data_IF_594636183372
#
_entry.id   IF_594636183372
#
_cell.length_a   1.000
_cell.length_b   1.000
_cell.length_c   1.000
_cell.angle_alpha   90.00
_cell.angle_beta   90.00
_cell.angle_gamma   90.00
#
_symmetry.space_group_name_H-M   'P 1'
#
loop_
_entity.id
_entity.type
_entity.pdbx_description
1 polymer ?
#
# COMPACT_ATOMS: atom_id res chain seq x y z
N UNK A 1 14.36 4.37 -17.60
CA UNK A 1 14.89 3.58 -17.10
C UNK A 1 14.00 2.51 -16.07
N UNK A 2 13.39 1.55 -15.62
CA UNK A 2 12.39 1.50 -15.15
C UNK A 2 12.73 1.32 -13.54
N UNK A 3 12.02 2.15 -12.73
CA UNK A 3 12.04 1.87 -11.15
C UNK A 3 11.52 0.39 -11.28
N UNK A 4 12.82 -0.57 -10.94
CA UNK A 4 12.48 -1.86 -10.18
C UNK A 4 11.42 -1.94 -9.16
N UNK A 5 10.26 -1.77 -10.07
CA UNK A 5 8.73 -2.11 -9.00
C UNK A 5 9.31 -3.45 -8.58
N UNK A 6 9.21 -3.52 -7.32
CA UNK A 6 9.29 -4.36 -6.31
C UNK A 6 8.75 -5.81 -6.73
N UNK A 7 10.33 -6.35 -8.12
CA UNK A 7 9.40 -7.31 -8.82
C UNK A 7 8.38 -8.48 -8.27
N UNK A 8 7.66 -8.79 -8.05
CA UNK A 8 6.46 -9.91 -7.81
C UNK A 8 7.48 -10.95 -8.45
N UNK A 9 8.38 -11.08 -9.36
CA UNK A 9 8.63 -11.59 -9.68
C UNK A 9 9.58 -13.03 -8.93
N UNK A 10 10.60 -11.83 -7.85
CA UNK A 10 11.59 -12.56 -7.04
C UNK A 10 10.71 -13.02 -6.30
N UNK A 11 9.82 -12.14 -5.72
CA UNK A 11 8.45 -12.04 -4.68
C UNK A 11 8.29 -13.69 -4.70
N UNK A 12 7.84 -13.93 -6.04
CA UNK A 12 6.82 -14.95 -6.42
C UNK A 12 8.17 -16.40 -6.70
N UNK A 13 9.15 -16.23 -7.03
CA UNK A 13 9.84 -17.27 -6.53
C UNK A 13 10.33 -17.78 -5.61
N UNK A 14 10.67 -16.69 -4.69
CA UNK A 14 10.86 -17.13 -3.35
C UNK A 14 9.64 -17.68 -2.34
N UNK A 15 8.69 -16.61 -2.76
CA UNK A 15 7.05 -17.03 -2.29
C UNK A 15 6.63 -18.56 -2.93
N UNK A 16 7.10 -19.05 -4.12
CA UNK A 16 6.71 -20.16 -4.66
C UNK A 16 7.54 -21.52 -3.63
N UNK A 17 8.36 -21.44 -3.28
CA UNK A 17 8.59 -22.33 -2.05
C UNK A 17 7.30 -22.10 -0.49
N UNK A 18 6.68 -21.57 -0.52
CA UNK A 18 5.79 -21.05 0.80
C UNK A 18 4.22 -20.96 0.48
N UNK A 19 4.05 -21.50 -0.65
CA UNK A 19 2.51 -21.65 -0.94
C UNK A 19 1.99 -20.95 -1.89
N UNK A 20 3.02 -19.65 -2.57
CA UNK A 20 2.56 -18.42 -3.85
C UNK A 20 2.51 -18.75 -4.72
N UNK A 21 1.53 -18.72 -5.52
CA UNK A 21 1.25 -19.41 -7.42
C UNK A 21 0.13 -18.41 -7.78
N UNK A 22 0.54 -17.63 -8.86
CA UNK A 22 -0.54 -16.86 -9.88
C UNK A 22 -1.00 -18.20 -10.69
N UNK A 23 -1.97 -17.52 -11.13
CA UNK A 23 -3.26 -18.10 -12.08
C UNK A 23 -3.81 -16.72 -12.71
N UNK A 24 -3.48 -16.46 -14.33
CA UNK A 24 -4.17 -15.80 -14.95
C UNK A 24 -4.37 -13.86 -14.51
N UNK A 25 -2.85 -13.95 -13.93
CA UNK A 25 -2.73 -12.37 -13.41
C UNK A 25 -2.96 -12.45 -12.14
N UNK A 26 -3.70 -13.01 -11.09
CA UNK A 26 -3.61 -12.88 -9.75
C UNK A 26 -2.90 -14.09 -8.99
N UNK A 27 -2.14 -13.13 -8.24
CA UNK A 27 -1.12 -13.87 -6.97
C UNK A 27 -1.81 -14.35 -5.89
N UNK A 28 -1.66 -15.18 -5.13
CA UNK A 28 -2.05 -16.14 -4.19
C UNK A 28 -1.27 -16.24 -3.37
N UNK A 29 -1.07 -15.49 -1.72
CA UNK A 29 -0.46 -16.23 -0.95
C UNK A 29 -1.32 -16.80 0.41
N UNK A 30 -1.20 -18.34 0.50
CA UNK A 30 -2.52 -19.00 1.44
C UNK A 30 -1.00 -18.66 3.14
N UNK A 31 -2.39 -18.56 4.01
CA UNK A 31 -1.37 -19.05 4.92
C UNK A 31 -0.03 -19.03 5.63
N UNK A 32 0.45 -18.09 5.44
CA UNK A 32 1.90 -17.39 5.47
C UNK A 32 2.08 -17.30 7.36
N UNK A 33 2.70 -18.04 7.91
CA UNK A 33 3.11 -17.58 9.33
C UNK A 33 4.19 -16.99 9.12
N UNK A 34 3.91 -15.36 9.26
CA UNK A 34 5.02 -14.32 9.04
C UNK A 34 6.44 -14.76 9.43
N UNK A 35 6.58 -15.22 10.95
CA UNK A 35 7.50 -15.46 11.78
C UNK A 35 8.67 -15.94 10.67
N UNK A 36 8.36 -16.72 10.16
CA UNK A 36 9.57 -17.04 8.75
C UNK A 36 10.12 -16.54 7.80
N UNK A 37 9.30 -15.47 7.01
CA UNK A 37 9.41 -15.01 6.04
C UNK A 37 9.10 -13.86 5.83
N UNK A 38 9.09 -12.97 7.05
CA UNK A 38 8.84 -11.53 6.85
C UNK A 38 10.25 -10.65 6.20
N UNK A 39 11.12 -10.82 5.53
CA UNK A 39 11.98 -10.24 4.43
C UNK A 39 11.47 -9.36 3.84
N UNK A 40 10.18 -9.74 3.28
CA UNK A 40 9.44 -9.00 2.10
C UNK A 40 9.05 -7.53 2.98
N UNK A 41 8.55 -7.71 4.30
CA UNK A 41 8.13 -6.44 4.92
C UNK A 41 9.11 -5.75 5.99
N UNK A 42 10.29 -5.43 5.38
CA UNK A 42 11.28 -4.68 6.54
C UNK A 42 10.48 -3.52 7.19
N UNK A 43 9.95 -3.84 8.32
CA UNK A 43 9.40 -3.25 9.69
C UNK A 43 10.15 -1.72 9.21
N UNK A 44 9.11 -0.30 9.57
CA UNK A 44 9.41 0.85 9.35
C UNK A 44 10.08 1.10 7.40
N UNK A 45 9.86 0.32 6.69
CA UNK A 45 10.65 0.63 5.15
C UNK A 45 9.38 0.56 4.26
N UNK A 46 8.89 1.82 3.88
CA UNK A 46 7.81 2.09 2.76
C UNK A 46 8.33 1.57 1.39
N UNK A 47 7.23 0.87 0.64
CA UNK A 47 7.25 -0.02 -0.55
C UNK A 47 6.00 0.64 -1.31
N UNK A 48 5.92 1.09 -2.94
CA UNK A 48 5.19 0.63 -3.62
C UNK A 48 4.65 -0.49 -3.88
N UNK A 49 3.23 -0.31 -4.04
CA UNK A 49 2.54 -1.86 -4.19
C UNK A 49 2.56 -1.51 -6.04
N UNK A 50 3.16 -2.86 -6.29
CA UNK A 50 2.97 -3.12 -8.14
C UNK A 50 1.97 -3.67 -8.52
N UNK A 51 0.83 -4.23 -7.48
CA UNK A 51 -0.09 -5.16 -7.27
C UNK A 51 -1.32 -4.55 -6.38
N UNK A 52 -2.82 -4.70 -6.59
CA UNK A 52 -3.35 -4.14 -5.56
C UNK A 52 -3.33 -5.30 -4.58
N UNK A 53 -3.55 -5.40 -3.18
CA UNK A 53 -3.49 -6.66 -2.34
C UNK A 53 -4.63 -6.35 -1.40
N UNK A 54 -5.59 -7.23 -1.34
CA UNK A 54 -6.24 -7.61 -0.03
C UNK A 54 -5.70 -8.64 0.99
N UNK A 55 -5.49 -7.83 2.20
CA UNK A 55 -4.90 -8.50 3.47
C UNK A 55 -5.99 -8.71 4.75
N UNK A 56 -5.80 -10.44 4.85
CA UNK A 56 -6.50 -11.00 6.15
C UNK A 56 -5.70 -10.79 7.40
N UNK A 57 -6.67 -10.79 8.58
CA UNK A 57 -5.76 -11.26 9.73
C UNK A 57 -6.20 -12.28 10.51
N UNK A 58 -5.68 -13.33 10.58
CA UNK A 58 -5.94 -14.23 11.24
C UNK A 58 -5.65 -14.55 12.35
N UNK A 59 -4.87 -13.84 12.93
CA UNK A 59 -4.01 -14.06 14.51
C UNK A 59 -3.08 -13.32 14.55
N UNK A 60 -3.34 -12.68 15.44
CA UNK A 60 -2.16 -11.56 16.23
C UNK A 60 -2.74 -10.16 15.44
N UNK A 61 -1.88 -9.59 15.70
CA UNK A 61 -1.66 -7.84 14.99
C UNK A 61 -0.79 -7.22 14.31
N UNK A 62 -1.27 -5.97 13.83
CA UNK A 62 0.02 -5.51 12.58
C UNK A 62 -0.72 -4.18 12.59
N UNK A 63 0.03 -3.59 12.50
CA UNK A 63 0.34 -1.98 12.58
C UNK A 63 0.85 -1.64 11.40
N UNK A 64 -0.23 -1.00 10.15
CA UNK A 64 0.42 -0.81 8.57
C UNK A 64 -0.11 0.17 8.39
N UNK A 65 1.14 1.00 7.61
CA UNK A 65 -0.19 2.60 6.79
C UNK A 65 0.48 2.25 5.35
N UNK A 66 -1.12 2.76 5.20
CA UNK A 66 -1.45 2.58 3.63
C UNK A 66 -1.64 3.80 3.11
N UNK A 67 -1.21 4.43 2.17
CA UNK A 67 -1.37 5.90 0.99
C UNK A 67 -1.06 6.95 2.42
N UNK A 68 -0.63 6.94 3.32
CA UNK A 68 0.15 7.57 4.80
C UNK A 68 -0.86 7.97 5.98
N UNK A 69 -1.82 6.87 6.01
CA UNK A 69 -2.87 6.77 7.10
C UNK A 69 -2.49 5.33 7.91
N UNK A 70 -2.52 5.43 9.01
CA UNK A 70 -1.59 4.34 10.09
C UNK A 70 -2.86 3.30 10.77
N UNK A 71 -3.10 2.56 10.48
CA UNK A 71 -4.02 1.49 10.92
C UNK A 71 -3.61 0.36 11.75
N UNK A 72 -4.51 -0.05 12.61
CA UNK A 72 -3.89 -1.22 13.37
C UNK A 72 -4.82 -1.91 13.10
N UNK A 73 -4.20 -3.13 13.05
CA UNK A 73 -5.32 -4.28 12.32
C UNK A 73 -5.34 -5.61 13.56
N UNK A 74 -6.09 -6.38 13.62
CA UNK A 74 -6.31 -7.12 14.52
C UNK A 74 -7.28 -8.33 14.10
N UNK A 75 -7.53 -9.63 14.79
CA UNK A 75 -8.17 -10.84 14.07
C UNK A 75 -9.54 -10.77 13.53
N UNK A 76 -10.39 -10.98 12.33
CA UNK A 76 -11.17 -10.55 11.23
C UNK A 76 -10.84 -8.72 10.62
N UNK A 77 -10.16 -8.30 10.57
CA UNK A 77 -9.34 -7.07 10.02
C UNK A 77 -9.46 -7.02 8.71
N UNK A 78 -9.54 -6.44 7.93
CA UNK A 78 -9.26 -6.78 6.12
C UNK A 78 -8.92 -5.35 5.76
N UNK A 79 -7.17 -5.62 5.07
CA UNK A 79 -7.15 -4.33 4.06
C UNK A 79 -7.30 -4.33 2.52
N UNK A 80 -7.82 -3.58 1.89
CA UNK A 80 -7.74 -3.52 0.62
C UNK A 80 -6.83 -2.29 0.07
N UNK A 81 -6.00 -2.53 -0.45
CA UNK A 81 -5.16 -1.85 -1.24
C UNK A 81 -4.87 -1.80 -2.63
N UNK A 82 -5.48 -1.07 -3.67
CA UNK A 82 -5.05 -0.74 -4.50
C UNK A 82 -3.88 -0.74 -5.48
N UNK A 83 -3.44 -0.75 -6.40
CA UNK A 83 -1.90 -0.86 -7.13
C UNK A 83 -1.32 0.70 -7.41
N UNK A 84 -0.28 1.08 -6.73
CA UNK A 84 0.57 2.14 -6.95
C UNK A 84 0.36 2.53 -5.37
N UNK A 85 -0.59 1.98 -4.74
CA UNK A 85 -0.38 2.38 -3.54
C UNK A 85 0.87 2.24 -2.41
N UNK A 86 1.39 3.20 -1.91
CA UNK A 86 2.36 3.70 -0.58
C UNK A 86 1.78 2.70 1.09
N UNK A 87 2.80 1.59 1.17
CA UNK A 87 2.55 0.91 1.79
C UNK A 87 3.92 0.99 3.20
N UNK A 88 3.59 0.45 4.30
CA UNK A 88 4.36 0.90 5.19
C UNK A 88 4.00 -0.32 6.78
N UNK A 89 4.88 -1.75 6.93
CA UNK A 89 4.97 -2.32 7.90
C UNK A 89 4.89 -1.45 8.44
N UNK A 90 4.73 -1.04 9.87
CA UNK A 90 5.04 -0.41 10.72
C UNK A 90 6.01 -1.40 12.29
N UNK A 91 4.69 -2.08 12.68
CA UNK A 91 4.69 -3.29 13.62
C UNK A 91 4.12 -4.96 13.21
N UNK A 92 4.50 -5.93 13.52
CA UNK A 92 4.20 -7.34 13.37
C UNK A 92 3.93 -7.90 15.08
N UNK A 93 3.10 -8.19 15.30
CA UNK A 93 2.78 -9.00 16.78
C UNK A 93 3.75 -10.63 16.17
N UNK A 94 4.20 -11.37 17.36
CA UNK A 94 5.15 -12.62 16.96
C UNK A 94 4.48 -13.74 16.26
N UNK A 95 3.01 -13.49 17.05
CA UNK A 95 1.87 -14.64 16.51
C UNK A 95 1.28 -14.37 15.35
N UNK A 96 1.60 -12.94 14.64
CA UNK A 96 0.88 -12.45 13.38
C UNK A 96 0.94 -13.40 12.13
N UNK A 97 -0.50 -13.70 12.12
CA UNK A 97 -0.93 -14.79 10.36
C UNK A 97 -1.92 -14.05 9.72
N UNK A 98 -1.52 -13.73 8.69
CA UNK A 98 -2.15 -13.21 7.33
C UNK A 98 -2.64 -13.83 6.61
N UNK A 99 -3.34 -13.49 5.31
CA UNK A 99 -3.62 -13.90 4.10
C UNK A 99 -3.34 -12.77 3.37
N UNK A 100 -2.78 -13.15 2.77
CA UNK A 100 -2.76 -12.08 1.07
C UNK A 100 -3.02 -12.65 -0.42
N UNK A 101 -4.17 -11.52 -0.80
CA UNK A 101 -4.51 -11.94 -2.11
C UNK A 101 -3.75 -10.92 -3.02
N UNK A 102 -3.03 -11.03 -3.98
CA UNK A 102 -2.56 -10.14 -5.00
C UNK A 102 -3.06 -10.10 -6.51
N UNK A 103 -3.42 -8.75 -6.90
CA UNK A 103 -4.19 -9.02 -7.52
C UNK A 103 -3.67 -7.86 -8.93
N UNK A 104 -2.96 -7.70 -10.17
CA UNK A 104 -2.89 -6.92 -11.30
C UNK A 104 -4.01 -5.85 -11.84
N UNK A 105 -5.06 -6.88 -11.89
CA UNK A 105 -6.51 -6.65 -12.76
C UNK A 105 -7.29 -6.31 -11.95
N UNK A 106 -7.93 -4.86 -11.67
CA UNK A 106 -9.44 -4.41 -10.67
C UNK A 106 -11.02 -5.29 -11.83
N UNK A 107 -11.41 -6.04 -10.93
CA UNK A 107 -12.79 -6.27 -11.95
C UNK A 107 -13.34 -5.24 -12.75
N UNK A 108 -13.52 -5.23 -13.76
CA UNK A 108 -14.31 -4.63 -14.82
C UNK A 108 -15.88 -3.95 -13.80
N UNK A 109 -16.58 -4.39 -12.88
CA UNK A 109 -17.65 -3.72 -12.40
C UNK A 109 -17.21 -2.53 -11.37
N UNK A 110 -18.23 -1.65 -11.38
CA UNK A 110 -18.29 -0.38 -11.09
C UNK A 110 -17.68 -0.79 -9.44
N UNK A 111 -16.73 -1.01 -9.05
CA UNK A 111 -16.41 -0.99 -8.19
C UNK A 111 -15.40 0.37 -7.22
N UNK A 112 -15.28 0.48 -6.23
CA UNK A 112 -14.48 1.51 -5.51
C UNK A 112 -12.80 1.20 -5.71
N UNK A 113 -12.37 2.39 -6.76
CA UNK A 113 -11.10 2.32 -6.17
C UNK A 113 -10.10 3.11 -5.55
N UNK A 114 -10.46 2.92 -4.50
CA UNK A 114 -9.77 3.60 -3.25
C UNK A 114 -9.69 1.88 -2.21
N UNK A 115 -8.32 2.62 -1.67
CA UNK A 115 -7.82 1.57 -0.32
C UNK A 115 -8.52 1.58 0.68
N UNK A 116 -9.28 1.08 1.77
CA UNK A 116 -9.65 0.91 2.68
C UNK A 116 -9.60 -0.12 3.66
N UNK A 117 -10.00 0.14 4.87
CA UNK A 117 -10.40 -0.56 5.73
C UNK A 117 -11.84 -1.66 6.31
N UNK A 118 -12.27 -2.95 6.73
CA UNK A 118 -13.03 -2.94 6.99
C UNK A 118 -12.85 -4.05 8.40
N UNK A 119 -13.49 -4.34 9.38
CA UNK A 119 -14.18 -5.30 10.32
C UNK A 119 -15.16 -6.25 9.67
N UNK A 120 -14.28 -7.38 9.60
CA UNK A 120 -15.15 -8.35 9.32
C UNK A 120 -16.48 -9.22 10.61
N UNK A 121 -17.65 -9.82 10.17
CA UNK A 121 -18.06 -10.60 11.26
C UNK A 121 -17.10 -11.88 11.00
N UNK A 122 -17.97 -12.86 11.83
CA UNK A 122 -17.21 -14.34 11.46
C UNK A 122 -18.11 -14.99 10.26
N UNK A 123 -19.36 -14.58 9.84
CA UNK A 123 -20.12 -14.92 8.88
C UNK A 123 -19.14 -14.37 7.50
N UNK A 124 -18.74 -13.21 7.25
CA UNK A 124 -17.97 -12.56 6.29
C UNK A 124 -16.67 -12.88 5.99
N UNK A 125 -16.42 -13.17 7.28
CA UNK A 125 -14.84 -13.90 7.38
C UNK A 125 -14.74 -15.15 6.69
N UNK A 126 -15.74 -16.33 7.34
CA UNK A 126 -15.66 -17.22 6.76
C UNK A 126 -16.05 -17.28 5.18
N UNK A 127 -17.13 -16.52 4.63
CA UNK A 127 -17.24 -16.00 3.47
C UNK A 127 -16.44 -15.88 2.61
N UNK A 128 -15.76 -14.92 2.78
CA UNK A 128 -13.91 -14.71 2.32
C UNK A 128 -13.06 -15.77 1.87
N UNK A 129 -12.62 -16.18 3.19
CA UNK A 129 -12.00 -18.02 3.52
C UNK A 129 -12.29 -19.02 2.38
N UNK A 130 -13.54 -19.17 2.35
CA UNK A 130 -14.35 -20.03 1.20
C UNK A 130 -13.92 -19.46 -0.23
N UNK A 131 -14.10 -18.44 -0.87
CA UNK A 131 -13.45 -17.90 -1.70
C UNK A 131 -11.98 -18.51 -2.33
N UNK A 132 -11.45 -17.56 -1.30
CA UNK A 132 -9.41 -18.25 -1.62
C UNK A 132 -9.53 -19.93 -0.98
N UNK A 133 -10.04 -20.60 -0.27
CA UNK A 133 -9.67 -21.88 -0.72
C UNK A 133 -10.52 -22.37 -2.26
N UNK A 134 -11.76 -22.01 -2.34
CA UNK A 134 -11.98 -22.41 -3.82
C UNK A 134 -11.20 -21.97 -4.82
N UNK A 135 -10.87 -21.00 -4.77
CA UNK A 135 -9.60 -19.82 -5.87
C UNK A 135 -7.95 -20.95 -5.78
N UNK A 136 -8.03 -21.67 -3.89
CA UNK A 136 -6.70 -22.54 -3.97
C UNK A 136 -6.74 -23.79 -4.60
N UNK A 137 -7.96 -24.61 -4.64
CA UNK A 137 -8.22 -25.81 -5.69
C UNK A 137 -8.33 -25.88 -6.65
N UNK A 138 -8.27 -24.64 -7.17
CA UNK A 138 -8.45 -24.45 -8.73
C UNK A 138 -7.39 -24.24 -9.13
N UNK A 139 -6.51 -23.37 -8.62
CA UNK A 139 -5.03 -23.33 -8.80
C UNK A 139 -4.34 -24.51 -8.51
N UNK A 140 -4.46 -25.46 -7.25
CA UNK A 140 -3.14 -26.57 -7.37
C UNK A 140 -3.79 -27.85 -8.07
N UNK A 141 -4.66 -27.94 -8.97
CA UNK A 141 -5.39 -29.24 -9.83
C UNK A 141 -4.41 -28.68 -11.15
N UNK A 142 -4.11 -27.52 -11.51
CA UNK A 142 -3.27 -27.12 -13.04
C UNK A 142 -3.88 -26.95 -13.93
N UNK A 143 -5.15 -27.59 -14.01
CA UNK A 143 -6.68 -27.55 -14.91
C UNK A 143 -6.86 -26.01 -14.24
N UNK A 144 -6.00 -25.10 -15.19
CA UNK A 144 -6.84 -23.45 -14.28
C UNK A 144 -7.69 -23.27 -16.09
N UNK A 145 -8.69 -23.61 -15.73
CA UNK A 145 -9.47 -22.86 -16.58
C UNK A 145 -9.49 -21.64 -15.58
N UNK A 146 -8.63 -20.39 -16.41
CA UNK A 146 -8.58 -18.91 -16.38
C UNK A 146 -9.70 -18.53 -16.12
N UNK A 147 -11.10 -19.25 -16.57
CA UNK A 147 -12.18 -18.15 -16.39
C UNK A 147 -12.95 -18.54 -14.63
N UNK A 148 -13.05 -19.80 -14.64
CA UNK A 148 -13.23 -19.77 -13.10
C UNK A 148 -12.52 -19.07 -11.93
N UNK A 149 -11.34 -19.17 -11.94
CA UNK A 149 -10.33 -18.64 -11.03
C UNK A 149 -10.74 -17.13 -11.12
N UNK A 150 -10.72 -16.27 -12.33
CA UNK A 150 -11.15 -15.27 -12.73
C UNK A 150 -12.75 -14.77 -11.91
N UNK A 151 -13.41 -15.04 -12.70
CA UNK A 151 -15.15 -15.16 -11.74
C UNK A 151 -14.86 -15.45 -10.10
N UNK A 152 -14.20 -16.19 -10.16
CA UNK A 152 -14.58 -16.62 -8.34
C UNK A 152 -13.44 -15.38 -7.57
N UNK A 153 -12.19 -14.90 -8.47
CA UNK A 153 -11.68 -13.80 -7.52
C UNK A 153 -12.56 -12.51 -7.70
N UNK A 154 -13.05 -12.04 -9.03
CA UNK A 154 -13.81 -11.24 -9.47
C UNK A 154 -14.84 -10.93 -8.52
N UNK A 155 -15.72 -12.05 -8.04
CA UNK A 155 -16.98 -12.19 -7.24
C UNK A 155 -16.38 -11.87 -5.60
N UNK A 156 -14.77 -12.50 -5.35
CA UNK A 156 -14.13 -11.96 -4.08
C UNK A 156 -13.87 -10.33 -3.84
N UNK A 157 -13.33 -9.75 -4.76
CA UNK A 157 -13.12 -8.60 -4.61
C UNK A 157 -14.88 -7.56 -4.65
N UNK A 158 -15.68 -7.99 -5.44
CA UNK A 158 -16.99 -7.53 -4.91
C UNK A 158 -17.43 -7.45 -4.32
N UNK A 159 -17.52 -8.74 -3.18
CA UNK A 159 -17.64 -9.08 -1.94
C UNK A 159 -17.34 -8.25 -1.30
N UNK A 160 -15.86 -8.27 -0.88
CA UNK A 160 -14.56 -7.30 -0.03
C UNK A 160 -15.21 -5.86 -0.34
N UNK A 161 -15.26 -5.68 -1.62
CA UNK A 161 -15.58 -3.61 -1.61
C UNK A 161 -16.96 -3.21 -1.36
N UNK A 162 -18.05 -4.59 -1.03
CA UNK A 162 -19.18 -4.43 -0.76
C UNK A 162 -19.18 -3.67 0.64
N UNK A 163 -18.60 -4.27 2.00
CA UNK A 163 -17.96 -4.13 3.13
C UNK A 163 -17.52 -2.82 3.51
N UNK A 164 -16.91 -1.79 1.90
CA UNK A 164 -16.21 -0.72 2.48
C UNK A 164 -17.17 0.19 2.11
N UNK A 165 -18.64 -0.14 1.69
CA UNK A 165 -19.74 0.65 1.74
C UNK A 165 -20.08 0.95 2.96
N UNK A 166 -19.98 -0.27 3.80
CA UNK A 166 -20.93 -0.38 5.40
C UNK A 166 -20.19 0.50 6.37
N UNK A 167 -18.39 1.04 5.81
CA UNK A 167 -17.86 1.62 6.80
C UNK A 167 -18.52 3.30 6.83
N UNK A 168 -18.70 3.70 7.52
CA UNK A 168 -19.93 5.66 7.93
C UNK A 168 -19.94 6.23 6.73
N UNK A 169 -20.77 6.81 5.84
CA UNK A 169 -20.95 7.75 5.10
C UNK A 169 -20.19 8.58 5.46
N UNK A 170 -20.24 9.16 6.73
CA UNK A 170 -18.75 10.32 7.04
C UNK A 170 -17.92 10.47 6.57
N UNK A 171 -17.06 9.74 6.95
CA UNK A 171 -16.05 9.26 5.94
C UNK A 171 -15.38 9.59 4.84
N UNK A 172 -16.27 9.06 3.44
CA UNK A 172 -16.69 9.10 2.57
C UNK A 172 -15.91 10.42 1.62
N UNK A 173 -16.33 11.51 2.39
CA UNK A 173 -15.91 13.14 1.56
C UNK A 173 -15.07 13.64 2.55
N UNK A 174 -14.40 13.42 3.87
CA UNK A 174 -13.66 14.43 4.52
C UNK A 174 -12.52 14.85 3.27
N UNK A 175 -12.69 16.39 4.20
CA UNK A 175 -11.47 17.19 2.65
C UNK A 175 -9.69 16.88 3.18
N UNK A 176 -10.14 15.97 4.65
CA UNK A 176 -8.58 14.95 4.08
C UNK A 176 -8.25 13.99 4.12
N UNK A 177 -8.93 12.96 3.76
CA UNK A 177 -9.13 11.86 2.84
C UNK A 177 -9.12 12.55 1.59
N UNK A 178 -9.51 13.15 0.65
CA UNK A 178 -9.27 14.17 -0.63
C UNK A 178 -7.89 14.26 -0.90
N UNK A 179 -7.09 14.93 0.45
CA UNK A 179 -5.75 15.71 0.47
C UNK A 179 -5.12 14.48 0.40
N UNK A 180 -5.06 13.57 1.35
CA UNK A 180 -4.36 12.22 1.47
C UNK A 180 -4.13 11.15 0.17
N UNK A 181 -5.26 11.00 -0.28
CA UNK A 181 -5.39 10.70 -1.61
C UNK A 181 -4.65 11.18 -2.58
N UNK A 182 -4.78 12.38 -2.87
CA UNK A 182 -4.15 13.66 -3.98
C UNK A 182 -2.83 12.91 -3.64
N UNK A 183 -2.33 13.01 -2.23
CA UNK A 183 -0.73 13.39 -1.81
C UNK A 183 -0.45 12.06 -2.27
N UNK A 184 -1.09 10.74 -2.27
CA UNK A 184 -0.29 9.51 -2.31
C UNK A 184 -0.34 9.77 -3.79
N UNK A 185 -1.17 10.01 -4.59
CA UNK A 185 -0.85 10.24 -6.26
C UNK A 185 -0.09 11.05 -6.63
N UNK A 186 0.30 12.05 -5.91
CA UNK A 186 1.11 13.23 -6.88
C UNK A 186 2.28 13.24 -5.68
N UNK A 187 2.47 13.05 -5.04
CA UNK A 187 3.10 13.15 -3.82
C UNK A 187 4.95 12.66 -4.00
N UNK A 188 4.75 12.19 -5.03
CA UNK A 188 6.20 11.55 -6.06
C UNK A 188 7.12 12.53 -6.31
N UNK A 189 6.35 13.91 -6.31
CA UNK A 189 7.32 14.80 -6.41
C UNK A 189 6.92 16.17 -5.94
N UNK A 190 8.36 16.50 -6.06
CA UNK A 190 7.95 17.92 -5.33
C UNK A 190 7.23 19.20 -5.93
N UNK A 191 6.00 19.32 -4.95
CA UNK A 191 5.05 20.89 -5.59
C UNK A 191 4.88 21.59 -4.16
N UNK A 192 4.19 22.78 -4.81
CA UNK A 192 3.73 23.84 -3.72
C UNK A 192 2.32 23.27 -3.51
N UNK A 193 2.10 23.81 -2.16
CA UNK A 193 1.08 23.79 -1.85
C UNK A 193 0.05 24.19 -2.62
N UNK A 194 0.43 25.22 -3.27
CA UNK A 194 -0.65 25.76 -4.45
C UNK A 194 -1.56 24.53 -5.86
N UNK A 195 -0.85 23.68 -5.84
CA UNK A 195 -0.97 22.43 -6.87
C UNK A 195 -1.77 21.53 -6.02
N UNK A 196 -1.65 21.66 -4.94
CA UNK A 196 -2.75 20.72 -4.25
C UNK A 196 -4.16 21.72 -4.31
N UNK A 197 -3.69 22.77 -3.39
CA UNK A 197 -4.68 23.98 -3.15
C UNK A 197 -5.86 23.77 -4.75
N UNK A 198 -5.16 23.96 -5.97
CA UNK A 198 -6.19 23.34 -7.52
C UNK A 198 -6.62 22.90 -7.67
N UNK A 199 -5.79 21.49 -7.41
CA UNK A 199 -6.53 20.02 -7.72
C UNK A 199 -7.81 19.98 -6.67
N UNK A 200 -7.73 20.24 -5.35
CA UNK A 200 -8.79 20.52 -4.79
C UNK A 200 -9.69 21.71 -4.89
N UNK A 201 -9.84 22.36 -5.50
CA UNK A 201 -10.40 23.40 -6.31
C UNK A 201 -10.60 24.35 -4.78
N UNK A 202 -9.66 24.88 -4.00
CA UNK A 202 -9.97 25.58 -3.07
C UNK A 202 -8.60 26.25 -2.67
N UNK A 203 -8.51 27.06 -1.92
CA UNK A 203 -6.95 28.03 -1.57
C UNK A 203 -6.04 27.70 -0.57
N UNK A 204 -5.21 27.72 -0.64
CA UNK A 204 -3.37 27.23 0.09
C UNK A 204 -4.19 27.54 1.19
N UNK A 205 -4.62 28.36 1.61
CA UNK A 205 -4.83 29.03 3.17
C UNK A 205 -5.68 27.87 3.67
N UNK A 206 -6.64 27.73 2.97
CA UNK A 206 -7.65 26.65 3.54
C UNK A 206 -7.36 25.26 3.48
N UNK A 207 -7.09 24.48 2.57
CA UNK A 207 -5.54 23.67 2.48
C UNK A 207 -5.26 23.41 4.09
N UNK A 208 -4.50 24.59 4.34
CA UNK A 208 -3.26 24.36 5.61
C UNK A 208 -4.22 24.33 6.40
N UNK A 209 -5.19 25.01 6.60
CA UNK A 209 -6.13 25.53 7.88
C UNK A 209 -6.62 24.02 8.32
N UNK A 210 -7.67 23.11 7.09
CA UNK A 210 -8.39 22.16 7.31
C UNK A 210 -7.20 21.22 7.21
N UNK A 211 -6.10 20.79 6.99
CA UNK A 211 -5.38 19.80 7.16
C UNK A 211 -4.97 20.02 8.56
N UNK A 212 -4.29 21.25 8.94
CA UNK A 212 -3.61 21.05 10.32
C UNK A 212 -4.87 20.70 11.52
N UNK A 213 -6.28 21.42 11.14
CA UNK A 213 -7.13 21.12 12.38
C UNK A 213 -7.47 19.46 12.30
N UNK A 214 -7.43 18.94 10.92
CA UNK A 214 -7.91 17.72 11.31
C UNK A 214 -6.56 16.38 11.85
N UNK A 215 -5.25 16.80 11.07
CA UNK A 215 -4.16 15.94 11.58
C UNK A 215 -3.13 16.40 12.61
N UNK A 216 -3.56 17.77 13.57
CA UNK A 216 -2.47 18.44 13.95
C UNK A 216 -1.16 18.77 13.15
N UNK A 217 -1.15 17.92 12.32
CA UNK A 217 0.21 18.65 11.05
C UNK A 217 0.01 19.76 10.06
N UNK A 218 1.03 20.43 9.68
CA UNK A 218 0.86 21.21 8.49
C UNK A 218 0.62 20.60 7.14
N UNK A 219 0.24 20.71 5.90
CA UNK A 219 0.08 20.33 4.74
C UNK A 219 1.35 20.46 4.14
N UNK A 220 2.14 21.30 4.35
CA UNK A 220 3.96 20.88 4.40
C UNK A 220 4.12 20.18 4.64
N UNK A 221 3.95 19.43 6.24
CA UNK A 221 4.62 18.47 6.79
C UNK A 221 4.17 17.14 6.40
N UNK A 222 2.80 17.22 5.67
CA UNK A 222 2.37 15.93 4.87
C UNK A 222 3.33 15.64 4.05
N UNK A 223 3.29 16.84 2.65
CA UNK A 223 4.33 16.77 1.97
C UNK A 223 5.16 16.26 1.92
N UNK A 224 6.09 16.74 3.07
CA UNK A 224 7.31 16.51 3.34
C UNK A 224 7.54 14.92 3.35
N UNK A 225 6.39 14.67 4.92
CA UNK A 225 6.64 13.12 4.69
C UNK A 225 5.96 11.96 3.88
N UNK A 226 5.23 12.17 2.64
CA UNK A 226 5.48 11.95 1.43
C UNK A 226 6.72 11.59 0.37
N UNK A 227 7.13 12.74 0.17
CA UNK A 227 8.77 13.18 -0.15
C UNK A 227 9.34 12.32 0.27
N UNK A 228 9.74 12.09 1.28
CA UNK A 228 10.47 11.58 2.17
C UNK A 228 10.75 9.43 2.07
N UNK A 229 8.95 9.48 2.47
CA UNK A 229 8.54 8.06 1.94
C UNK A 229 9.10 7.42 0.70
N UNK A 230 8.91 8.80 -0.62
CA UNK A 230 8.83 8.09 -2.08
C UNK A 230 10.65 8.22 -2.28
N UNK A 231 11.58 9.06 -1.65
CA UNK A 231 13.04 9.02 -1.27
C UNK A 231 13.63 7.52 -1.13
N UNK A 232 12.75 6.95 -0.06
CA UNK A 232 13.32 5.96 0.97
C UNK A 232 13.27 4.96 -0.14
N UNK A 233 11.86 4.68 -0.44
CA UNK A 233 11.65 3.69 -1.66
C UNK A 233 12.57 3.75 -3.28
N UNK A 234 13.11 4.85 -3.59
CA UNK A 234 14.06 4.96 -4.65
C UNK A 234 15.04 4.68 -4.13
N UNK A 235 15.74 5.11 -3.00
CA UNK A 235 17.05 4.84 -2.35
C UNK A 235 17.22 3.17 -1.90
N UNK A 236 16.59 2.69 -1.38
CA UNK A 236 16.29 1.19 -0.79
C UNK A 236 16.45 0.35 -2.61
N UNK A 237 15.44 0.65 -3.36
CA UNK A 237 14.98 -0.64 -4.04
C UNK A 237 16.00 -0.35 -5.46
N UNK A 238 16.38 0.81 -5.15
CA UNK A 238 17.37 1.43 -6.75
C UNK A 238 18.89 1.68 -6.51
N UNK A 239 19.40 1.44 -7.68
CA UNK A 239 21.41 1.80 -7.64
C UNK A 239 20.88 2.88 -8.24
N UNK A 240 19.76 3.82 -8.73
CA UNK A 240 20.04 5.21 -8.62
C UNK A 240 20.55 6.75 -8.46
N UNK A 241 21.90 6.86 -8.73
CA UNK A 241 22.54 7.99 -8.63
C UNK A 241 22.00 9.08 -7.47
N UNK A 242 22.27 9.03 -6.01
CA UNK A 242 21.86 10.52 -5.19
C UNK A 242 20.86 11.55 -6.12
N UNK A 243 21.91 11.95 -6.92
CA UNK A 243 21.47 13.22 -7.90
C UNK A 243 20.45 12.71 -8.74
N UNK A 244 20.14 11.73 -9.43
CA UNK A 244 19.32 11.10 -10.27
C UNK A 244 17.64 11.00 -9.56
N UNK A 245 17.91 10.69 -8.32
CA UNK A 245 17.33 10.80 -7.34
C UNK A 245 16.61 11.84 -7.15
N UNK A 246 17.12 12.90 -6.70
CA UNK A 246 16.98 14.38 -6.45
C UNK A 246 15.94 14.67 -7.67
N UNK A 247 16.49 14.38 -8.54
CA UNK A 247 15.87 15.30 -10.06
C UNK A 247 14.68 14.24 -10.12
N UNK A 248 14.43 12.92 -9.77
CA UNK A 248 12.93 12.57 -10.10
C UNK A 248 11.93 13.16 -9.36
N UNK A 249 12.49 13.27 -8.12
CA UNK A 249 11.73 13.76 -6.99
C UNK A 249 11.43 15.57 -7.08
N UNK A 250 11.81 15.76 -8.42
CA UNK A 250 11.86 17.65 -8.20
C UNK A 250 12.43 18.48 -7.59
N UNK A 251 13.87 18.18 -6.76
CA UNK A 251 14.33 19.04 -6.38
C UNK A 251 15.72 19.41 -7.50
N UNK A 252 15.47 20.95 -7.01
CA UNK A 252 16.41 22.30 -8.12
C UNK A 252 17.77 21.39 -8.08
N UNK A 253 18.06 21.26 -6.98
CA UNK A 253 19.73 20.82 -6.96
C UNK A 253 20.15 19.48 -5.84
N UNK A 254 20.69 18.24 -6.36
CA UNK A 254 21.00 17.73 -5.23
C UNK A 254 21.41 17.82 -3.94
N UNK A 255 22.33 18.72 -4.05
CA UNK A 255 21.93 19.51 -2.29
C UNK A 255 21.21 20.10 -1.39
N UNK A 256 20.04 20.39 -2.33
CA UNK A 256 18.86 20.72 -1.40
C UNK A 256 18.29 19.56 -1.32
N UNK A 257 18.32 18.41 -2.17
CA UNK A 257 17.59 16.87 -1.59
C UNK A 257 18.49 16.28 -0.22
N UNK A 258 19.62 16.47 -0.41
CA UNK A 258 20.89 15.79 0.70
C UNK A 258 20.16 16.45 2.05
N UNK A 259 20.35 18.01 1.91
CA UNK A 259 19.84 18.90 2.85
C UNK A 259 18.31 18.38 3.77
N UNK A 260 17.44 18.83 2.98
CA UNK A 260 16.05 18.16 3.34
C UNK A 260 15.97 16.31 3.47
N UNK A 261 16.65 15.69 2.98
CA UNK A 261 16.63 14.28 3.44
C UNK A 261 17.08 14.08 4.96
N UNK A 262 18.03 14.71 5.36
CA UNK A 262 18.85 14.84 6.33
C UNK A 262 18.06 15.50 7.23
N UNK A 263 18.16 16.47 7.05
CA UNK A 263 16.46 17.75 8.24
C UNK A 263 15.43 16.18 8.39
N UNK A 264 14.80 15.76 7.76
CA UNK A 264 13.93 14.78 8.06
C UNK A 264 13.84 13.66 8.49
N UNK A 265 14.90 13.03 8.45
CA UNK A 265 15.45 11.65 8.28
C UNK A 265 16.58 11.30 9.81
N UNK A 266 17.29 12.74 9.72
CA UNK A 266 18.61 12.22 10.53
C UNK A 266 19.85 11.82 9.91
N UNK A 267 19.34 11.56 8.88
CA UNK A 267 20.70 10.76 8.10
C UNK A 267 20.86 11.40 6.72
N UNK A 268 22.41 11.18 5.71
CA UNK A 268 22.04 11.45 4.96
C UNK A 268 21.56 10.58 3.69
N UNK A 269 21.33 10.58 2.97
CA UNK A 269 20.74 9.47 1.41
C UNK A 269 21.97 8.67 1.15
N UNK A 270 22.64 9.19 1.53
CA UNK A 270 24.14 7.97 0.78
C UNK A 270 24.23 6.96 2.20
N UNK A 271 24.22 7.60 3.71
CA UNK A 271 23.98 6.86 5.10
C UNK A 271 23.23 6.06 4.68
N UNK A 272 21.78 6.69 4.38
CA UNK A 272 20.52 5.25 4.79
C UNK A 272 20.61 4.29 3.47
N UNK A 273 21.65 4.19 2.65
CA UNK A 273 21.66 3.55 1.51
C UNK A 273 22.63 2.32 1.63
N UNK A 274 23.34 2.99 2.59
CA UNK A 274 24.11 1.54 3.49
C UNK A 274 23.77 1.11 4.28
N UNK A 275 22.73 1.41 5.50
CA UNK A 275 22.39 1.03 6.01
C UNK A 275 21.56 -0.35 5.98
N UNK A 276 20.82 0.25 4.69
CA UNK A 276 20.06 -1.49 4.08
C UNK A 276 20.24 -2.02 2.66
#
# INVERSE_FOLDING_TARGET
>A
MAIRNFDTGKVSTELSHHGFRRAGGYGFNFHAQLQQNLSFFLEGQPYRLTEGRLLMVHHGTIDLELDLEEHHMQVGDIAFAMPNSLAMVNRLSMDCVISIVTFSRMPTVNGRQECFMARCDEGTQMRIEKYIDLITIHVKRGDVCTDIVSCLFDSLILDVQSLGSETTPAQKESFMHRFLQLLSQEGRVKHPIDFYADRLCVTAGYVSTMVKRHSGMTALQWIDRALVREAKVLLHHTKMPVAEVAETLGFATPSFFIRFFRQQTGTTPLQFRKRV
#
